data_IF_078705126103
#
_entry.id   IF_078705126103
#
_cell.length_a   1.000
_cell.length_b   1.000
_cell.length_c   1.000
_cell.angle_alpha   90.00
_cell.angle_beta   90.00
_cell.angle_gamma   90.00
#
_symmetry.space_group_name_H-M   'P 1'
#
loop_
_entity.id
_entity.type
_entity.pdbx_description
1 polymer ?
#
# COMPACT_ATOMS: atom_id res chain seq x y z
N UNK A 1 -7.56 -17.36 4.91
CA UNK A 1 -9.09 -17.19 4.61
C UNK A 1 -9.81 -15.75 4.56
N UNK A 2 -10.29 -15.45 5.99
CA UNK A 2 -10.70 -14.22 6.08
C UNK A 2 -9.83 -12.74 6.08
N UNK A 3 -8.42 -13.11 6.58
CA UNK A 3 -7.62 -11.96 6.55
C UNK A 3 -6.90 -12.08 4.87
N UNK A 4 -7.11 -13.87 4.56
CA UNK A 4 -6.13 -14.06 3.05
C UNK A 4 -6.79 -13.04 1.98
N UNK A 5 -8.04 -13.21 2.09
CA UNK A 5 -9.66 -13.03 0.58
C UNK A 5 -9.24 -11.10 0.78
N UNK A 6 -9.14 -10.52 2.28
CA UNK A 6 -9.03 -9.33 2.86
C UNK A 6 -7.60 -8.79 1.81
N UNK A 7 -6.64 -9.12 1.85
CA UNK A 7 -5.23 -8.65 1.29
C UNK A 7 -5.00 -9.48 0.06
N UNK A 8 -6.15 -10.20 -0.45
CA UNK A 8 -6.62 -10.05 -2.25
C UNK A 8 -6.70 -9.19 -2.67
N UNK A 9 -8.33 -8.50 -2.14
CA UNK A 9 -8.94 -7.41 -2.41
C UNK A 9 -7.13 -6.10 -2.57
N UNK A 10 -6.52 -5.79 -1.29
CA UNK A 10 -5.84 -4.93 -1.13
C UNK A 10 -5.34 -4.94 -2.13
N UNK A 11 -4.38 -5.88 -2.17
CA UNK A 11 -3.25 -6.10 -3.52
C UNK A 11 -4.22 -6.24 -4.90
N UNK A 12 -5.57 -6.69 -5.43
CA UNK A 12 -5.61 -5.72 -6.53
C UNK A 12 -6.00 -4.20 -6.65
N UNK A 13 -6.34 -3.29 -5.50
CA UNK A 13 -6.55 -2.47 -5.78
C UNK A 13 -5.55 -1.63 -5.57
N UNK A 14 -4.05 -2.05 -4.79
CA UNK A 14 -3.06 -1.78 -5.37
C UNK A 14 -2.01 -1.88 -6.68
N UNK A 15 -2.68 -3.02 -7.56
CA UNK A 15 -2.27 -3.06 -8.46
C UNK A 15 -2.90 -2.36 -9.88
N UNK A 16 -4.44 -2.03 -9.05
CA UNK A 16 -4.85 -0.85 -9.99
C UNK A 16 -4.04 0.60 -9.67
N UNK A 17 -3.68 1.20 -8.38
CA UNK A 17 -3.50 2.41 -8.59
C UNK A 17 -2.21 2.26 -9.50
N UNK A 18 -1.46 1.20 -9.37
CA UNK A 18 -0.15 1.36 -10.08
C UNK A 18 -0.49 1.50 -11.85
N UNK A 19 -1.57 0.54 -12.18
CA UNK A 19 -2.19 0.76 -13.84
C UNK A 19 -2.69 2.35 -13.76
N UNK A 20 -3.22 2.89 -12.75
CA UNK A 20 -3.50 4.38 -13.14
C UNK A 20 -2.57 5.43 -12.61
N UNK A 21 -1.35 5.04 -11.86
CA UNK A 21 0.05 5.64 -11.84
C UNK A 21 0.54 5.91 -13.86
N UNK A 22 1.00 4.59 -13.57
CA UNK A 22 1.29 4.35 -15.24
C UNK A 22 0.05 5.44 -16.04
N UNK A 23 -0.96 5.24 -16.30
CA UNK A 23 -1.44 5.97 -17.37
C UNK A 23 -1.02 7.29 -16.93
N UNK A 24 -1.28 7.97 -15.48
CA UNK A 24 -1.27 9.41 -14.75
C UNK A 24 0.64 10.09 -16.01
N UNK A 25 1.49 8.39 -15.59
CA UNK A 25 2.62 9.23 -16.43
C UNK A 25 2.54 9.39 -17.72
N UNK A 26 2.09 8.68 -18.40
CA UNK A 26 1.95 9.40 -20.04
C UNK A 26 1.76 10.47 -20.03
N UNK A 27 2.52 11.07 -20.67
CA UNK A 27 3.03 12.26 -21.18
C UNK A 27 1.42 13.23 -21.62
N UNK A 28 0.84 12.82 -22.44
CA UNK A 28 0.02 13.32 -23.20
C UNK A 28 -1.80 13.64 -22.17
N UNK A 29 -1.83 13.52 -21.23
CA UNK A 29 -2.61 13.34 -20.10
C UNK A 29 -2.53 15.22 -19.65
N UNK A 30 -4.03 15.46 -20.09
CA UNK A 30 -4.34 17.25 -19.31
C UNK A 30 -4.16 17.49 -17.79
N UNK A 31 -3.75 18.27 -17.44
CA UNK A 31 -3.65 18.41 -15.73
C UNK A 31 -5.13 17.90 -15.54
N UNK A 32 -6.53 18.11 -15.68
CA UNK A 32 -7.78 17.66 -15.41
C UNK A 32 -7.63 15.93 -15.14
N UNK A 33 -7.10 15.28 -16.03
CA UNK A 33 -7.11 14.18 -16.84
C UNK A 33 -6.96 13.52 -15.24
N UNK A 34 -5.17 13.48 -14.86
CA UNK A 34 -4.46 13.50 -13.65
C UNK A 34 -4.82 14.38 -12.42
N UNK A 35 -6.10 15.19 -12.22
CA UNK A 35 -6.92 15.21 -11.08
C UNK A 35 -8.39 13.93 -10.83
N UNK A 36 -8.64 13.83 -12.42
CA UNK A 36 -9.49 12.84 -12.10
C UNK A 36 -9.06 11.39 -11.81
N UNK A 37 -8.31 10.81 -12.36
CA UNK A 37 -7.34 10.13 -12.11
C UNK A 37 -6.60 9.79 -10.56
N UNK A 38 -6.33 10.80 -10.25
CA UNK A 38 -6.17 11.05 -8.82
C UNK A 38 -7.12 11.16 -7.39
N UNK A 39 -8.48 11.08 -8.55
CA UNK A 39 -9.62 11.13 -7.25
C UNK A 39 -9.99 9.54 -7.19
N UNK A 40 -9.69 8.64 -8.20
CA UNK A 40 -9.63 7.31 -8.65
C UNK A 40 -8.75 6.43 -7.21
N UNK A 41 -7.41 6.78 -7.56
CA UNK A 41 -6.27 6.99 -6.48
C UNK A 41 -6.58 7.27 -4.61
N UNK A 42 -7.31 7.81 -4.54
CA UNK A 42 -7.53 8.37 -3.35
C UNK A 42 -9.09 7.72 -2.70
N UNK A 43 -9.67 7.48 -3.55
CA UNK A 43 -11.02 6.35 -3.18
C UNK A 43 -10.48 4.80 -3.17
N UNK A 44 -9.36 4.68 -3.57
CA UNK A 44 -8.78 2.59 -3.40
C UNK A 44 -7.98 2.84 -2.77
N UNK A 45 -7.42 4.15 -1.94
CA UNK A 45 -6.78 3.93 -0.52
C UNK A 45 -7.36 4.31 0.38
N UNK A 46 -8.41 5.18 0.29
CA UNK A 46 -9.78 5.39 1.33
C UNK A 46 -10.18 3.73 1.47
N UNK A 47 -10.43 3.20 0.81
CA UNK A 47 -11.03 1.56 0.55
C UNK A 47 -9.97 0.51 1.12
N UNK A 48 -9.11 0.97 0.95
CA UNK A 48 -7.42 -0.09 1.63
C UNK A 48 -7.11 0.22 3.29
N UNK A 49 -7.70 1.65 3.68
CA UNK A 49 -7.79 2.12 4.87
C UNK A 49 -9.27 1.49 5.52
N UNK A 50 -10.02 1.83 4.93
CA UNK A 50 -11.22 0.67 4.94
C UNK A 50 -11.24 -0.42 5.33
N UNK A 51 -10.73 -1.66 4.48
CA UNK A 51 -10.68 -2.89 4.40
C UNK A 51 -9.56 -3.26 5.81
N UNK A 52 -8.26 -2.75 6.06
CA UNK A 52 -7.47 -2.88 7.17
C UNK A 52 -7.99 -2.52 8.70
N UNK A 53 -9.34 -1.71 8.41
CA UNK A 53 -9.78 -1.26 9.93
C UNK A 53 -11.07 -2.06 9.55
N UNK A 54 -11.81 -2.63 8.61
CA UNK A 54 -12.82 -3.33 8.87
C UNK A 54 -12.88 -4.77 8.70
N UNK A 55 -12.03 -5.14 8.15
CA UNK A 55 -11.79 -6.86 8.61
C UNK A 55 -11.55 -7.06 9.88
N UNK A 56 -12.86 -8.44 10.31
CA UNK A 56 -12.96 -8.93 11.18
C UNK A 56 -13.42 -10.18 11.36
N UNK A 57 -12.82 -11.28 11.93
CA UNK A 57 -13.46 -12.44 12.11
C UNK A 57 -13.40 -12.45 13.75
N UNK A 58 -14.59 -13.40 14.07
CA UNK A 58 -14.95 -13.76 15.33
C UNK A 58 -15.39 -12.41 15.83
N UNK A 59 -15.16 -11.60 15.61
CA UNK A 59 -15.34 -10.36 16.18
C UNK A 59 -13.72 -9.61 16.66
N UNK A 60 -12.67 -10.34 16.51
CA UNK A 60 -11.56 -9.90 16.53
C UNK A 60 -10.43 -9.24 14.73
N UNK A 61 -10.40 -7.93 15.18
CA UNK A 61 -9.35 -6.62 14.15
C UNK A 61 -8.63 -7.94 13.43
N UNK A 62 -8.50 -8.16 12.10
CA UNK A 62 -6.99 -9.32 11.68
C UNK A 62 -6.18 -8.33 10.81
N UNK A 63 -6.42 -6.96 10.69
CA UNK A 63 -5.62 -6.19 9.66
C UNK A 63 -4.78 -4.92 10.37
N UNK A 64 -5.19 -4.69 11.75
CA UNK A 64 -4.70 -3.58 12.44
C UNK A 64 -3.35 -3.54 12.93
N UNK A 65 -2.48 -4.95 12.26
CA UNK A 65 -1.25 -4.89 12.89
C UNK A 65 -1.06 -5.75 14.74
N UNK A 66 -2.04 -5.65 15.25
CA UNK A 66 -2.13 -6.34 16.87
C UNK A 66 -2.08 -7.51 16.29
N UNK A 67 -2.72 -8.36 15.68
CA UNK A 67 -3.07 -9.85 15.52
C UNK A 67 -2.06 -11.12 15.74
N UNK A 68 -2.21 -11.42 16.90
CA UNK A 68 -1.86 -12.79 16.65
C UNK A 68 -2.03 -13.86 17.14
N UNK A 69 -1.93 -14.90 17.30
CA UNK A 69 -2.33 -16.41 18.12
C UNK A 69 -1.15 -17.89 17.72
N UNK A 70 -1.65 -18.80 18.41
CA UNK A 70 -1.54 -19.88 17.97
C UNK A 70 -2.60 -21.01 18.34
N UNK A 71 -2.84 -21.53 16.96
CA UNK A 71 -3.79 -22.67 16.75
C UNK A 71 -2.80 -24.10 17.86
N UNK A 72 -3.47 -24.68 18.42
CA UNK A 72 -2.74 -25.90 18.98
C UNK A 72 -3.19 -27.42 17.77
N UNK A 73 -2.57 -27.58 17.06
CA UNK A 73 -3.31 -28.32 16.25
C UNK A 73 -2.78 -30.09 16.64
N UNK A 74 -2.15 -30.56 17.67
CA UNK A 74 -2.03 -32.01 17.97
C UNK A 74 -2.55 -32.34 19.22
N UNK A 75 -1.77 -33.74 20.14
CA UNK A 75 -2.71 -34.00 21.44
C UNK A 75 -1.77 -33.89 22.90
N UNK A 76 -0.72 -33.34 22.34
CA UNK A 76 0.99 -33.42 23.61
C UNK A 76 0.82 -31.73 23.21
N UNK A 77 1.03 -31.39 24.89
CA UNK A 77 1.17 -29.79 25.09
C UNK A 77 2.15 -29.20 24.27
N UNK A 78 1.71 -27.61 23.59
CA UNK A 78 2.89 -27.05 22.90
C UNK A 78 2.97 -27.11 21.45
N UNK A 79 2.14 -28.20 20.91
CA UNK A 79 1.81 -28.86 19.68
C UNK A 79 1.10 -27.87 18.87
N UNK A 80 1.41 -26.52 18.84
CA UNK A 80 1.21 -25.03 18.35
C UNK A 80 1.73 -24.71 16.79
N UNK A 81 0.93 -24.16 16.23
CA UNK A 81 1.00 -23.35 15.21
C UNK A 81 1.05 -22.38 15.45
N UNK A 82 2.16 -21.22 15.45
CA UNK A 82 2.42 -20.04 15.93
C UNK A 82 1.91 -18.93 14.34
N UNK A 83 0.82 -17.60 14.56
CA UNK A 83 1.35 -16.89 13.26
C UNK A 83 0.49 -15.33 14.28
N UNK A 84 1.01 -14.64 13.15
CA UNK A 84 0.98 -13.17 13.43
C UNK A 84 0.85 -12.44 12.37
N UNK A 85 0.28 -11.40 12.48
CA UNK A 85 -0.06 -10.02 11.79
C UNK A 85 0.26 -8.51 12.27
N UNK A 86 1.29 -8.90 13.02
CA UNK A 86 2.41 -7.97 13.37
C UNK A 86 2.44 -6.78 12.30
N UNK A 87 2.47 -6.04 12.57
CA UNK A 87 2.39 -4.55 11.46
C UNK A 87 2.11 -2.90 12.20
N UNK A 88 3.03 -2.31 12.12
CA UNK A 88 3.32 -0.86 12.41
C UNK A 88 2.12 -0.03 11.45
N UNK A 89 1.04 0.72 12.34
CA UNK A 89 -0.06 1.25 12.13
C UNK A 89 -0.79 0.13 11.14
N UNK A 90 -0.64 -1.01 11.34
CA UNK A 90 -1.82 -2.46 10.51
C UNK A 90 -1.25 -2.06 9.17
N UNK A 91 -2.45 -2.91 8.03
CA UNK A 91 -2.43 -2.98 6.81
C UNK A 91 -2.81 -1.94 6.11
N UNK A 92 -2.80 -0.59 6.98
CA UNK A 92 -3.15 0.36 6.30
C UNK A 92 -1.75 1.05 5.07
N UNK A 93 -2.19 2.22 4.49
CA UNK A 93 -1.79 3.07 3.71
C UNK A 93 -0.53 3.33 4.22
N UNK A 94 -0.61 3.72 5.56
CA UNK A 94 -0.02 4.19 6.44
C UNK A 94 1.37 3.42 6.71
N UNK A 95 0.55 1.86 7.13
CA UNK A 95 1.56 0.82 7.65
C UNK A 95 2.32 0.03 6.85
N UNK A 96 1.56 -0.08 5.33
CA UNK A 96 2.36 -0.04 4.14
C UNK A 96 3.56 0.60 3.88
N UNK A 97 3.29 1.87 3.93
CA UNK A 97 4.26 2.86 3.90
C UNK A 97 5.83 2.64 4.95
N UNK A 98 5.17 2.56 6.14
CA UNK A 98 6.37 1.73 7.10
C UNK A 98 6.79 1.03 6.73
N UNK A 99 6.18 -0.43 6.61
CA UNK A 99 6.65 -1.43 6.21
C UNK A 99 7.71 -1.50 4.42
N UNK A 100 7.19 -0.55 3.65
CA UNK A 100 8.07 -0.58 2.63
C UNK A 100 9.21 0.74 3.03
N UNK A 101 10.04 0.82 4.39
CA UNK A 101 11.19 1.64 4.50
C UNK A 101 12.21 1.27 4.18
N UNK A 102 12.31 1.16 2.61
CA UNK A 102 13.48 1.30 1.78
C UNK A 102 13.46 2.43 0.70
N UNK A 103 15.07 2.76 0.15
CA UNK A 103 15.12 3.62 -0.78
C UNK A 103 15.87 3.43 -1.53
N UNK A 104 15.42 3.77 -3.32
CA UNK A 104 15.51 3.55 -4.36
C UNK A 104 16.61 4.66 -4.88
N UNK A 105 17.47 4.29 -5.63
CA UNK A 105 18.61 5.29 -5.97
C UNK A 105 17.91 5.44 -7.60
N UNK A 106 16.97 6.22 -7.65
CA UNK A 106 16.82 6.92 -9.13
C UNK A 106 17.87 7.61 -9.68
N UNK A 107 18.67 7.01 -11.31
CA UNK A 107 18.94 7.88 -12.09
C UNK A 107 18.06 8.53 -12.87
N UNK A 108 18.31 9.68 -13.05
CA UNK A 108 17.79 10.58 -14.47
C UNK A 108 18.73 11.00 -15.18
N UNK A 109 18.03 10.15 -16.65
CA UNK A 109 19.01 10.34 -17.60
C UNK A 109 18.86 11.93 -18.15
N UNK A 110 19.37 12.86 -18.07
CA UNK A 110 20.31 13.34 -19.10
C UNK A 110 21.42 14.20 -18.92
N UNK A 111 22.82 13.71 -19.03
CA UNK A 111 24.01 14.48 -18.91
C UNK A 111 24.07 15.18 -17.34
N UNK A 112 24.50 14.07 -17.06
CA UNK A 112 24.80 14.66 -15.69
C UNK A 112 24.11 14.00 -14.74
N UNK A 113 25.14 12.61 -13.90
CA UNK A 113 24.41 11.54 -12.97
C UNK A 113 23.73 12.17 -11.52
N UNK A 114 22.62 12.40 -11.58
CA UNK A 114 21.99 13.05 -10.45
C UNK A 114 21.16 11.87 -9.51
N UNK A 115 22.00 11.47 -8.98
CA UNK A 115 21.17 10.05 -7.91
C UNK A 115 20.52 10.53 -7.16
N UNK A 116 18.92 10.68 -7.16
CA UNK A 116 17.93 11.02 -6.14
C UNK A 116 17.48 9.63 -5.53
N UNK A 117 18.06 9.84 -4.29
CA UNK A 117 17.60 8.66 -3.45
C UNK A 117 16.09 9.08 -2.56
N UNK A 118 14.83 7.91 -3.54
CA UNK A 118 13.56 8.17 -3.18
C UNK A 118 13.00 6.90 -2.26
N UNK A 119 12.33 7.29 -1.03
CA UNK A 119 11.97 6.53 -0.07
C UNK A 119 10.88 6.25 -0.81
N UNK A 120 10.49 4.58 -0.90
CA UNK A 120 9.56 3.90 -1.13
C UNK A 120 8.31 3.98 -0.16
N UNK A 121 8.64 4.38 0.90
CA UNK A 121 7.98 5.25 1.87
C UNK A 121 7.11 6.29 1.56
N UNK A 122 8.13 7.15 1.19
CA UNK A 122 7.74 8.68 0.02
C UNK A 122 6.43 8.69 -0.93
N UNK A 123 5.90 7.26 -1.66
CA UNK A 123 5.50 7.32 -2.32
C UNK A 123 4.14 7.61 -1.90
N UNK A 124 4.06 6.36 -0.59
CA UNK A 124 2.75 6.56 -0.11
C UNK A 124 2.58 7.34 1.11
N UNK A 125 3.22 8.74 1.41
CA UNK A 125 3.37 9.44 2.34
C UNK A 125 2.79 11.15 1.32
N UNK A 126 2.21 10.89 0.32
CA UNK A 126 2.35 12.25 -0.65
C UNK A 126 1.28 12.84 -1.54
N UNK A 127 0.28 11.60 -1.09
CA UNK A 127 -0.97 11.86 -1.55
C UNK A 127 -2.24 12.58 -0.53
N UNK A 128 -3.04 12.16 -1.14
CA UNK A 128 -4.76 13.02 0.27
C UNK A 128 -4.55 11.65 0.79
N UNK A 129 -5.85 11.36 0.91
CA UNK A 129 -6.83 10.82 1.43
C UNK A 129 -6.07 9.27 1.46
N UNK A 130 -5.91 9.10 0.14
CA UNK A 130 -4.80 7.57 -0.10
C UNK A 130 -3.48 7.28 -0.31
N UNK A 131 -2.79 8.63 0.21
CA UNK A 131 -1.22 8.71 0.38
C UNK A 131 -0.68 8.72 -0.65
N UNK A 132 -1.15 8.35 -2.05
CA UNK A 132 0.06 8.15 -3.02
C UNK A 132 -0.52 9.33 -4.06
N UNK A 133 0.54 10.08 -4.38
CA UNK A 133 0.11 11.28 -5.51
C UNK A 133 0.48 11.04 -7.24
N UNK A 134 -0.49 11.05 -7.69
CA UNK A 134 -0.21 11.10 -9.61
C UNK A 134 -0.30 12.29 -10.01
N UNK A 135 -0.75 13.08 -9.38
CA UNK A 135 -1.54 14.91 -9.72
C UNK A 135 -0.02 15.16 -10.68
N UNK A 136 0.82 14.86 -11.06
CA UNK A 136 1.93 15.46 -11.77
C UNK A 136 2.76 14.12 -12.31
N UNK A 137 2.96 14.34 -14.12
CA UNK A 137 3.63 13.36 -14.34
C UNK A 137 5.44 12.38 -13.06
N UNK A 138 5.95 14.19 -13.00
CA UNK A 138 6.36 13.76 -11.79
C UNK A 138 6.79 12.79 -10.86
N UNK A 139 5.36 13.32 -10.06
CA UNK A 139 5.06 11.87 -9.08
C UNK A 139 4.20 11.10 -9.79
N UNK A 140 3.76 10.86 -10.70
CA UNK A 140 3.45 9.63 -11.31
C UNK A 140 3.83 8.62 -11.74
N UNK A 141 5.02 9.12 -12.00
CA UNK A 141 6.48 8.15 -12.50
C UNK A 141 7.52 7.54 -10.90
N UNK A 142 7.11 7.93 -9.61
CA UNK A 142 7.71 7.51 -8.60
C UNK A 142 6.68 6.21 -7.90
N UNK A 143 5.47 6.16 -8.67
CA UNK A 143 4.76 4.50 -8.57
C UNK A 143 5.22 3.60 -9.06
#
# INVERSE_FOLDING_TARGET
QTAEGAMDEVTGMLQRIRTLSQQSANGSNSTKDREALQKEVDQLGAEINRISSATTFAGTKLLDGSFGGSFQVGADANQTIGFSLSQTDGFSISGISVAAGTTIDVISGSTGSVTTAVGISTIFTGGGSGGINIGSQSEAQKV
#
